data_IF_591177429067
#
_entry.id   IF_591177429067
#
_cell.length_a   1.000
_cell.length_b   1.000
_cell.length_c   1.000
_cell.angle_alpha   90.00
_cell.angle_beta   90.00
_cell.angle_gamma   90.00
#
_symmetry.space_group_name_H-M   'P 1'
#
loop_
_entity.id
_entity.type
_entity.pdbx_description
1 polymer ?
#
# COMPACT_ATOMS: atom_id res chain seq x y z
N UNK A 1 1.27 -11.59 1.67
CA UNK A 1 2.09 -12.32 1.77
C UNK A 1 2.10 -13.23 0.54
N UNK A 2 3.11 -14.28 0.01
CA UNK A 2 3.33 -15.27 -0.64
C UNK A 2 4.19 -16.05 0.00
N UNK A 3 3.95 -17.39 -0.26
CA UNK A 3 4.00 -18.90 0.53
C UNK A 3 4.26 -19.83 -0.54
N UNK A 4 5.81 -19.81 -0.94
CA UNK A 4 6.30 -20.71 -2.03
C UNK A 4 7.23 -22.09 -0.92
N UNK A 5 7.23 -23.74 -1.78
CA UNK A 5 8.53 -24.19 -1.12
C UNK A 5 9.88 -24.30 -1.53
N UNK A 6 10.56 -25.03 -1.47
CA UNK A 6 11.84 -24.82 -1.80
C UNK A 6 12.13 -25.17 -3.26
N UNK A 7 10.79 -25.56 -4.71
CA UNK A 7 10.75 -25.78 -5.93
C UNK A 7 10.38 -24.50 -6.27
N UNK A 8 9.93 -23.54 -5.70
CA UNK A 8 9.10 -22.24 -5.64
C UNK A 8 8.00 -22.38 -6.00
N UNK A 9 7.48 -23.44 -5.40
CA UNK A 9 6.15 -23.85 -5.95
C UNK A 9 4.95 -22.83 -4.48
N UNK A 10 3.47 -22.75 -5.04
CA UNK A 10 2.49 -22.40 -4.19
C UNK A 10 2.72 -23.30 -2.91
N UNK A 11 2.17 -22.74 -2.16
CA UNK A 11 1.73 -23.61 -0.76
C UNK A 11 0.56 -23.14 -0.35
N UNK A 12 -0.18 -23.97 -0.51
CA UNK A 12 -1.37 -23.90 -0.05
C UNK A 12 -1.52 -23.98 0.90
N UNK A 13 -2.80 -23.71 1.52
CA UNK A 13 -3.36 -24.06 3.62
C UNK A 13 -2.06 -24.01 4.47
N UNK A 14 -1.49 -23.45 4.47
CA UNK A 14 -0.08 -23.34 5.54
C UNK A 14 -0.70 -22.19 5.82
N UNK A 15 -0.64 -22.50 7.16
CA UNK A 15 -0.84 -21.32 8.30
C UNK A 15 0.32 -20.39 8.63
N UNK A 16 0.46 -19.30 8.61
CA UNK A 16 1.36 -17.81 8.40
C UNK A 16 0.89 -17.29 9.62
N UNK A 17 1.73 -16.42 10.32
CA UNK A 17 1.62 -15.27 10.92
C UNK A 17 2.32 -14.29 10.21
N UNK A 18 1.64 -12.70 10.46
CA UNK A 18 1.84 -11.57 10.07
C UNK A 18 2.44 -10.95 11.72
N UNK A 19 3.72 -10.50 12.00
CA UNK A 19 3.80 -10.58 13.19
C UNK A 19 4.37 -8.27 13.22
N UNK A 20 3.54 -7.53 13.51
CA UNK A 20 3.81 -6.10 13.24
C UNK A 20 4.11 -5.86 14.87
N UNK A 21 5.45 -4.72 14.45
CA UNK A 21 5.78 -4.19 15.43
C UNK A 21 5.93 -2.82 14.86
N UNK A 22 4.90 -2.35 16.05
CA UNK A 22 4.52 -0.51 16.06
C UNK A 22 5.37 0.09 17.50
N UNK A 23 6.40 0.56 17.53
CA UNK A 23 7.20 0.69 18.85
C UNK A 23 7.08 -0.06 19.72
N UNK A 24 6.56 -0.08 21.15
CA UNK A 24 6.46 -1.33 21.94
C UNK A 24 5.53 -2.01 21.89
N UNK A 25 4.41 -1.88 20.79
CA UNK A 25 3.41 -2.44 20.55
C UNK A 25 3.54 -3.82 19.60
N UNK A 26 3.47 -4.93 20.25
CA UNK A 26 3.06 -6.02 19.25
C UNK A 26 1.94 -6.78 19.01
N UNK A 27 1.53 -6.35 18.01
CA UNK A 27 0.47 -7.68 17.60
C UNK A 27 0.58 -8.80 16.46
N UNK A 28 0.01 -9.68 16.57
CA UNK A 28 -0.06 -10.75 15.93
C UNK A 28 -1.22 -11.64 15.38
N UNK A 29 -1.27 -11.34 13.78
CA UNK A 29 -2.38 -12.11 13.21
C UNK A 29 -1.94 -13.11 12.27
N UNK A 30 -2.81 -14.49 12.40
CA UNK A 30 -2.51 -15.49 12.14
C UNK A 30 -3.78 -15.62 10.52
N UNK A 31 -2.75 -16.41 9.58
CA UNK A 31 -3.57 -16.31 8.09
C UNK A 31 -3.54 -17.96 7.27
N UNK A 32 -4.37 -18.05 6.85
CA UNK A 32 -3.75 -19.49 5.84
C UNK A 32 -4.09 -18.95 4.79
N UNK A 33 -2.79 -19.42 3.78
CA UNK A 33 -2.50 -19.37 1.96
C UNK A 33 -3.96 -20.13 1.83
N UNK A 34 -4.27 -19.01 0.49
CA UNK A 34 -4.78 -19.76 -0.92
C UNK A 34 -4.83 -20.83 -1.46
N UNK A 35 -5.00 -21.37 -2.71
CA UNK A 35 -4.62 -22.20 -3.80
C UNK A 35 -2.99 -21.71 -4.69
N UNK A 36 -3.51 -20.19 -4.08
CA UNK A 36 -1.91 -20.08 -4.78
C UNK A 36 -1.18 -19.39 -4.30
N UNK A 37 -1.60 -20.13 -2.84
CA UNK A 37 -0.37 -19.77 -1.60
C UNK A 37 -0.29 -18.14 -1.41
N UNK A 38 -1.19 -17.59 -1.62
CA UNK A 38 -0.87 -16.41 -1.15
C UNK A 38 -2.02 -15.93 0.24
N UNK A 39 -1.71 -15.55 1.19
CA UNK A 39 -2.50 -14.73 2.37
C UNK A 39 -2.42 -13.54 2.15
N UNK A 40 -4.02 -13.17 2.29
CA UNK A 40 -4.45 -11.48 2.22
C UNK A 40 -4.48 -11.04 3.33
N UNK A 41 -4.59 -9.71 3.77
CA UNK A 41 -4.68 -9.06 4.72
C UNK A 41 -5.27 -7.88 4.65
N UNK A 42 -5.46 -6.90 5.90
CA UNK A 42 -5.14 -5.72 5.54
C UNK A 42 -5.11 -4.55 7.16
N UNK A 43 -3.99 -3.92 7.12
CA UNK A 43 -3.50 -3.27 8.66
C UNK A 43 -4.80 -2.10 9.02
N UNK A 44 -4.60 -1.76 9.82
CA UNK A 44 -5.64 -0.65 10.40
C UNK A 44 -4.17 0.63 11.00
N UNK A 45 -3.49 1.55 9.79
CA UNK A 45 -2.42 2.59 9.98
C UNK A 45 -2.95 3.46 10.85
N UNK A 46 -4.17 3.71 11.07
CA UNK A 46 -4.40 5.10 11.51
C UNK A 46 -3.67 5.71 13.09
N UNK A 47 -3.01 4.98 14.18
CA UNK A 47 -2.53 5.53 14.82
C UNK A 47 -0.77 5.55 14.41
N UNK A 48 -0.06 4.95 13.29
CA UNK A 48 0.98 4.62 13.20
C UNK A 48 2.06 5.68 12.79
N UNK A 49 2.64 6.80 13.87
CA UNK A 49 3.37 7.60 13.63
C UNK A 49 4.94 7.71 13.42
N UNK A 50 5.54 6.54 13.65
CA UNK A 50 7.13 6.07 13.25
C UNK A 50 7.02 4.82 12.09
N UNK A 51 7.97 4.72 11.93
CA UNK A 51 8.45 3.14 11.15
C UNK A 51 7.74 2.08 11.55
N UNK A 52 6.99 0.94 11.04
CA UNK A 52 6.65 -0.03 11.30
C UNK A 52 7.17 -0.91 10.47
N UNK A 53 7.75 -1.87 11.90
CA UNK A 53 8.15 -3.14 11.12
C UNK A 53 6.87 -4.52 11.32
N UNK A 54 6.96 -5.29 10.10
CA UNK A 54 6.20 -6.26 9.72
C UNK A 54 6.83 -7.90 9.55
N UNK A 55 6.77 -8.87 10.25
CA UNK A 55 7.16 -10.07 9.87
C UNK A 55 6.13 -11.03 9.42
N UNK A 56 6.78 -11.57 8.23
CA UNK A 56 6.41 -12.95 8.26
C UNK A 56 6.81 -13.88 8.56
N UNK A 57 5.47 -14.74 9.34
CA UNK A 57 6.57 -16.38 9.89
C UNK A 57 5.75 -17.22 9.66
N UNK A 58 6.20 -18.39 9.65
CA UNK A 58 4.94 -19.83 9.54
C UNK A 58 5.45 -20.25 11.31
N UNK A 59 5.90 -19.91 12.51
CA UNK A 59 5.84 -19.95 13.64
C UNK A 59 5.67 -18.65 14.42
N UNK A 60 5.44 -18.86 15.44
CA UNK A 60 5.89 -17.10 16.37
C UNK A 60 7.16 -17.06 17.32
N UNK A 61 7.69 -19.19 17.44
CA UNK A 61 8.50 -19.06 18.10
C UNK A 61 10.06 -18.61 16.99
N UNK A 62 10.02 -18.81 15.99
CA UNK A 62 10.85 -18.80 15.02
C UNK A 62 11.61 -16.93 15.14
N UNK A 63 11.30 -15.84 16.36
CA UNK A 63 11.72 -15.01 16.52
C UNK A 63 13.12 -15.21 17.21
N UNK A 64 13.34 -16.22 18.26
CA UNK A 64 14.39 -16.22 18.86
C UNK A 64 15.49 -16.93 18.53
N UNK A 65 15.31 -18.50 17.74
CA UNK A 65 15.79 -18.54 16.92
C UNK A 65 16.22 -18.95 15.72
N UNK A 66 17.81 -18.62 15.29
CA UNK A 66 18.27 -18.24 14.13
C UNK A 66 17.78 -18.70 12.68
N UNK A 67 17.08 -18.55 12.42
CA UNK A 67 16.22 -19.06 11.31
C UNK A 67 15.92 -17.99 10.27
N UNK A 68 16.83 -17.12 9.80
CA UNK A 68 16.64 -16.20 9.14
C UNK A 68 16.34 -15.91 8.09
N UNK A 69 16.74 -17.37 7.80
CA UNK A 69 15.84 -17.77 5.82
C UNK A 69 14.38 -18.11 5.63
N UNK A 70 13.21 -18.02 6.66
CA UNK A 70 12.16 -18.20 6.17
C UNK A 70 11.35 -16.81 6.37
N UNK A 71 11.49 -16.14 7.42
CA UNK A 71 11.19 -15.15 7.06
C UNK A 71 10.90 -13.28 6.00
N UNK A 72 9.66 -13.17 6.53
CA UNK A 72 9.74 -12.10 5.10
C UNK A 72 9.34 -10.84 5.58
N UNK A 73 10.13 -10.18 5.52
CA UNK A 73 10.75 -8.63 6.95
C UNK A 73 10.20 -7.19 5.62
N UNK A 74 9.03 -6.67 6.13
CA UNK A 74 8.95 -5.29 5.79
C UNK A 74 8.52 -4.15 6.48
N UNK A 75 9.62 -3.01 6.47
CA UNK A 75 9.41 -1.33 7.10
C UNK A 75 8.61 -0.69 6.69
N UNK A 76 7.26 -0.49 6.82
CA UNK A 76 6.54 0.35 6.27
C UNK A 76 6.76 2.05 7.05
N UNK A 77 7.17 2.81 6.08
CA UNK A 77 7.29 4.47 6.66
C UNK A 77 5.71 4.79 6.27
N UNK A 78 5.38 6.08 7.60
CA UNK A 78 4.38 6.43 7.49
C UNK A 78 4.75 7.43 6.38
N UNK A 79 3.36 7.95 5.33
CA UNK A 79 3.88 8.71 4.59
C UNK A 79 3.87 10.47 5.25
N UNK A 80 4.72 10.81 4.80
CA UNK A 80 5.38 12.33 5.11
C UNK A 80 4.52 13.40 4.47
N UNK A 81 3.73 14.26 4.60
CA UNK A 81 2.66 15.51 4.10
C UNK A 81 3.26 16.59 5.64
N UNK A 82 4.03 17.88 4.34
CA UNK A 82 3.77 19.21 4.94
C UNK A 82 2.60 19.80 5.17
N UNK A 83 1.56 18.81 4.38
CA UNK A 83 0.72 19.56 4.00
C UNK A 83 -0.70 18.51 4.66
N UNK A 84 -1.54 18.40 5.27
CA UNK A 84 -2.55 17.30 5.63
C UNK A 84 -3.38 16.95 4.41
N UNK A 85 -2.75 16.91 3.34
CA UNK A 85 -3.17 16.41 1.56
C UNK A 85 -2.71 15.58 1.29
N UNK A 86 -3.28 14.80 0.82
CA UNK A 86 -2.61 13.44 -0.04
C UNK A 86 -3.69 13.23 -1.32
N UNK A 87 -2.44 12.34 -2.19
CA UNK A 87 -2.99 11.46 -3.39
C UNK A 87 -2.28 10.18 -3.41
N UNK A 88 -3.51 9.14 -3.62
CA UNK A 88 -3.42 7.78 -3.56
C UNK A 88 -3.79 7.24 -4.50
N UNK A 89 -2.96 6.76 -5.18
CA UNK A 89 -3.27 5.84 -6.87
C UNK A 89 -3.34 4.50 -6.45
N UNK A 90 -4.61 3.97 -7.09
CA UNK A 90 -4.79 2.21 -6.56
C UNK A 90 -3.95 1.92 -7.61
N UNK A 91 -3.03 0.84 -6.49
CA UNK A 91 -2.47 -0.70 -7.07
C UNK A 91 -2.99 -1.48 -8.31
N UNK A 92 -2.89 -1.80 -9.95
CA UNK A 92 -3.72 -2.18 -10.82
C UNK A 92 -3.16 -3.79 -10.13
N UNK A 93 -3.31 -5.01 -9.32
CA UNK A 93 -2.72 -5.88 -9.27
C UNK A 93 -2.61 -6.69 -10.35
N UNK A 94 -3.66 -6.99 -11.59
CA UNK A 94 -3.55 -8.04 -12.42
C UNK A 94 -2.60 -7.30 -13.97
N UNK A 95 -2.28 -7.63 -14.20
CA UNK A 95 -1.76 -7.74 -16.28
C UNK A 95 -2.50 -6.85 -16.65
N UNK A 96 -2.04 -5.83 -17.21
CA UNK A 96 -2.83 -4.77 -17.94
C UNK A 96 -3.05 -6.06 -19.63
N UNK A 97 -4.59 -5.89 -20.24
CA UNK A 97 -4.12 -6.48 -21.39
C UNK A 97 -3.96 -4.83 -22.56
N UNK A 98 -3.63 -5.23 -23.73
CA UNK A 98 -3.37 -4.41 -24.77
C UNK A 98 -4.62 -3.78 -25.31
N UNK A 99 -4.32 -2.65 -25.92
CA UNK A 99 -5.85 -2.39 -26.40
C UNK A 99 -6.99 -1.96 -25.79
N UNK A 100 -7.41 -2.52 -24.39
CA UNK A 100 -8.37 -2.15 -23.27
C UNK A 100 -7.77 -1.03 -22.52
N UNK A 101 -8.94 -0.15 -22.13
CA UNK A 101 -9.04 0.87 -21.53
C UNK A 101 -9.20 0.47 -20.10
N UNK A 102 -7.70 0.96 -19.24
CA UNK A 102 -8.07 0.21 -17.77
C UNK A 102 -8.46 1.68 -16.70
N UNK A 103 -9.45 1.91 -16.05
CA UNK A 103 -9.43 2.97 -15.27
C UNK A 103 -8.63 3.06 -13.88
N UNK A 104 -7.90 4.07 -13.82
CA UNK A 104 -7.24 4.16 -12.96
C UNK A 104 -7.59 4.87 -11.70
N UNK A 105 -7.72 4.20 -10.19
CA UNK A 105 -8.62 4.96 -9.33
C UNK A 105 -7.90 5.79 -8.90
N UNK A 106 -8.03 6.50 -7.98
CA UNK A 106 -6.96 8.10 -7.19
C UNK A 106 -8.05 8.48 -5.85
N UNK A 107 -7.58 7.79 -4.82
CA UNK A 107 -8.28 8.52 -3.45
C UNK A 107 -7.42 9.62 -2.97
N UNK A 108 -8.37 10.58 -2.81
CA UNK A 108 -7.73 12.08 -2.23
C UNK A 108 -8.50 12.89 -1.18
N UNK A 109 -7.53 13.21 -0.46
CA UNK A 109 -8.43 14.28 0.73
C UNK A 109 -7.17 15.51 0.22
N UNK A 110 -7.70 16.98 0.65
CA UNK A 110 -7.05 17.90 0.23
C UNK A 110 -7.72 18.85 1.40
N UNK A 111 -7.16 19.70 2.19
CA UNK A 111 -7.37 21.06 2.88
C UNK A 111 -7.38 22.02 2.23
N UNK A 112 -8.17 22.63 1.99
CA UNK A 112 -8.44 23.87 1.61
C UNK A 112 -7.58 25.12 1.53
N UNK A 113 -6.88 25.03 2.93
CA UNK A 113 -5.80 25.79 3.72
C UNK A 113 -4.58 25.61 3.24
N UNK A 114 -4.26 24.22 2.48
CA UNK A 114 -2.99 24.23 1.28
C UNK A 114 -3.32 24.72 0.00
N UNK A 115 -4.41 25.61 -0.12
CA UNK A 115 -4.39 26.07 -1.83
C UNK A 115 -4.35 27.51 -2.07
N UNK A 116 -4.34 27.96 -2.80
CA UNK A 116 -4.36 29.40 -2.94
C UNK A 116 -5.75 29.88 -2.59
N UNK A 117 -6.66 30.82 -1.90
CA UNK A 117 -7.63 31.04 -1.34
C UNK A 117 -8.49 31.51 -2.05
N UNK A 118 -8.04 32.24 -3.53
CA UNK A 118 -8.69 32.84 -4.26
C UNK A 118 -9.01 31.97 -5.48
N UNK A 119 -8.61 30.90 -5.15
CA UNK A 119 -8.73 29.34 -6.45
C UNK A 119 -9.97 29.02 -6.14
N UNK A 120 -10.90 28.33 -6.85
CA UNK A 120 -11.85 27.98 -6.82
C UNK A 120 -11.79 25.91 -7.54
N UNK A 121 -10.89 26.18 -8.21
CA UNK A 121 -10.31 24.74 -9.25
C UNK A 121 -9.15 24.70 -8.70
N UNK A 122 -8.67 23.18 -8.60
CA UNK A 122 -7.41 22.30 -8.24
C UNK A 122 -7.17 21.58 -9.10
N UNK A 123 -5.80 21.48 -9.97
CA UNK A 123 -5.70 20.89 -11.35
C UNK A 123 -5.02 19.76 -10.82
N UNK A 124 -4.93 18.61 -11.13
CA UNK A 124 -3.72 17.68 -10.78
C UNK A 124 -3.36 16.85 -11.97
N UNK A 125 -2.02 17.20 -12.00
CA UNK A 125 -1.34 16.90 -13.56
C UNK A 125 -0.75 15.23 -13.17
N UNK A 126 -1.04 14.16 -14.16
CA UNK A 126 -0.36 13.06 -14.11
C UNK A 126 0.46 12.47 -15.17
N UNK A 127 1.31 11.38 -15.17
CA UNK A 127 2.03 10.75 -16.10
C UNK A 127 2.35 10.09 -15.74
N UNK A 128 2.29 9.06 -17.06
CA UNK A 128 2.91 7.51 -17.47
C UNK A 128 4.31 7.19 -17.85
N UNK A 129 4.48 6.37 -16.83
CA UNK A 129 5.99 6.47 -17.51
C UNK A 129 6.57 4.68 -18.07
N UNK A 130 7.18 4.36 -18.78
CA UNK A 130 7.46 2.79 -19.06
C UNK A 130 9.20 3.03 -19.73
N UNK A 131 9.74 2.25 -19.31
CA UNK A 131 11.17 1.81 -19.73
C UNK A 131 12.25 3.52 -19.15
N UNK A 132 12.11 3.40 -18.26
CA UNK A 132 12.43 5.09 -17.63
C UNK A 132 12.48 6.36 -18.72
N UNK A 133 11.53 6.70 -19.10
CA UNK A 133 10.76 7.80 -19.91
C UNK A 133 9.29 7.75 -19.68
N UNK A 134 8.73 9.32 -20.04
CA UNK A 134 7.36 9.39 -19.99
C UNK A 134 6.82 9.25 -21.34
N UNK A 135 6.04 8.39 -21.31
CA UNK A 135 5.20 7.96 -22.56
C UNK A 135 3.62 8.36 -22.69
N UNK A 136 2.99 8.93 -21.90
CA UNK A 136 1.70 10.09 -21.64
C UNK A 136 1.95 10.80 -20.25
N UNK A 137 0.80 12.01 -20.16
CA UNK A 137 1.02 12.54 -19.34
C UNK A 137 -0.81 13.44 -19.61
N UNK A 138 -1.35 14.13 -18.62
CA UNK A 138 -2.58 14.68 -18.87
C UNK A 138 -3.08 15.36 -17.74
N UNK A 139 -3.75 16.14 -17.35
CA UNK A 139 -4.62 17.07 -16.43
C UNK A 139 -5.57 16.48 -16.25
N UNK A 140 -6.25 16.69 -14.96
CA UNK A 140 -7.94 16.81 -14.19
C UNK A 140 -8.02 17.55 -13.46
N UNK A 141 -9.14 18.61 -13.60
CA UNK A 141 -9.59 19.55 -12.78
C UNK A 141 -10.67 19.58 -12.33
N UNK A 142 -10.78 19.85 -10.68
CA UNK A 142 -11.40 19.20 -9.58
C UNK A 142 -11.98 20.79 -9.13
N UNK A 143 -13.67 20.82 -9.08
CA UNK A 143 -13.81 22.12 -8.37
C UNK A 143 -13.70 22.21 -6.90
N UNK A 144 -12.84 23.37 -6.31
CA UNK A 144 -12.79 23.42 -4.43
C UNK A 144 -14.43 23.97 -3.92
N UNK A 145 -14.80 23.11 -3.07
CA UNK A 145 -16.02 23.31 -2.37
C UNK A 145 -16.10 22.64 -1.23
N UNK A 146 -16.12 23.64 0.02
CA UNK A 146 -16.19 23.65 1.03
C UNK A 146 -14.92 23.38 1.55
N UNK A 147 -14.93 23.48 3.08
CA UNK A 147 -13.56 23.14 3.78
C UNK A 147 -12.21 22.09 3.23
N UNK A 148 -12.81 21.62 2.65
CA UNK A 148 -11.45 20.03 2.18
C UNK A 148 -12.37 19.10 0.71
N UNK A 149 -11.43 19.04 -0.10
CA UNK A 149 -12.08 18.12 -1.47
C UNK A 149 -11.52 16.37 -0.85
N UNK A 150 -12.70 15.83 -1.16
CA UNK A 150 -12.47 14.50 -0.87
C UNK A 150 -13.12 13.42 -2.30
N UNK A 151 -12.16 12.72 -2.97
CA UNK A 151 -12.56 11.65 -3.85
C UNK A 151 -12.40 10.34 -3.58
N UNK A 152 -12.95 9.54 -4.57
CA UNK A 152 -12.01 7.89 -4.47
C UNK A 152 -12.27 7.79 -5.97
#
# INVERSE_FOLDING_TARGET
>A
MTVVNVDKQPKPNANVFIIVNNGDEKTNISLVTDEKGLAHFSLDTSEWKEPVMIHGAFNLEDEEENYHYTMADRVLFPFYTASNSFFKVENIANKLTCNVKQPVKVEYSIDKNDLNPNSNELTIFYMVSSKGRIVSGGEHNLDVKGESIHGY
#
